data_IF_719093857810
#
_entry.id   IF_719093857810
#
_cell.length_a   1.000
_cell.length_b   1.000
_cell.length_c   1.000
_cell.angle_alpha   90.00
_cell.angle_beta   90.00
_cell.angle_gamma   90.00
#
_symmetry.space_group_name_H-M   'P 1'
#
loop_
_entity.id
_entity.type
_entity.pdbx_description
1 polymer ?
#
# COMPACT_ATOMS: atom_id res chain seq x y z
N UNK A 1 12.01 -3.85 -4.87
CA UNK A 1 12.82 -4.85 -6.04
C UNK A 1 12.06 -5.85 -6.19
N UNK A 2 11.29 -6.16 -7.65
CA UNK A 2 10.63 -7.59 -7.75
C UNK A 2 11.44 -8.39 -8.00
N UNK A 3 10.98 -9.89 -7.13
CA UNK A 3 11.56 -11.26 -7.20
C UNK A 3 10.41 -12.20 -7.63
N UNK A 4 11.09 -13.39 -8.48
CA UNK A 4 10.34 -14.23 -8.71
C UNK A 4 9.87 -14.70 -7.81
N UNK A 5 8.51 -15.10 -7.98
CA UNK A 5 7.48 -15.91 -6.38
C UNK A 5 7.03 -14.68 -5.82
N UNK A 6 7.06 -13.42 -6.20
CA UNK A 6 6.39 -11.85 -5.43
C UNK A 6 4.66 -12.36 -5.92
N UNK A 7 3.65 -12.88 -5.13
CA UNK A 7 2.46 -12.66 -4.98
C UNK A 7 1.91 -11.33 -5.21
N UNK A 8 0.95 -10.63 -6.39
CA UNK A 8 -0.24 -9.40 -6.96
C UNK A 8 -1.24 -9.89 -6.64
N UNK A 9 -1.70 -8.43 -6.19
CA UNK A 9 -2.65 -8.17 -5.72
C UNK A 9 -3.23 -6.83 -6.86
N UNK A 10 -4.35 -6.39 -6.73
CA UNK A 10 -5.25 -5.28 -7.71
C UNK A 10 -5.18 -3.94 -6.57
N UNK A 11 -4.46 -3.15 -7.08
CA UNK A 11 -4.55 -2.01 -6.21
C UNK A 11 -5.16 -0.69 -7.05
N UNK A 12 -6.29 -0.54 -6.16
CA UNK A 12 -7.19 0.85 -6.47
C UNK A 12 -5.81 2.23 -6.81
N UNK A 13 -5.60 2.91 -7.98
CA UNK A 13 -4.69 3.77 -8.10
C UNK A 13 -5.45 5.33 -7.85
N UNK A 14 -6.75 5.42 -7.59
CA UNK A 14 -7.70 6.12 -6.85
C UNK A 14 -8.30 5.39 -5.94
N UNK A 15 -8.00 5.76 -4.20
CA UNK A 15 -8.99 5.37 -3.46
C UNK A 15 -10.67 5.30 -3.39
N UNK A 16 -11.27 4.02 -3.40
CA UNK A 16 -12.92 4.26 -3.61
C UNK A 16 -13.30 5.13 -2.67
N UNK A 17 -12.62 5.35 -1.79
CA UNK A 17 -13.19 6.79 -0.52
C UNK A 17 -12.74 8.20 -1.40
N UNK A 18 -12.06 8.16 -2.36
CA UNK A 18 -12.14 9.22 -2.93
C UNK A 18 -12.88 9.78 -4.37
N UNK A 19 -13.98 8.61 -4.64
CA UNK A 19 -14.40 8.28 -5.63
C UNK A 19 -13.18 8.09 -6.82
N UNK A 20 -12.89 6.88 -6.54
CA UNK A 20 -12.23 5.83 -7.63
C UNK A 20 -13.41 4.89 -7.96
N UNK A 21 -13.36 4.79 -9.27
CA UNK A 21 -14.26 3.82 -9.61
C UNK A 21 -13.27 2.26 -9.43
N UNK A 22 -13.82 1.19 -9.78
CA UNK A 22 -13.79 -0.24 -9.65
C UNK A 22 -13.33 -1.04 -11.49
N UNK A 23 -12.85 -0.01 -12.08
CA UNK A 23 -12.42 -0.42 -13.49
C UNK A 23 -11.14 -0.65 -13.70
N UNK A 24 -10.54 -1.39 -14.58
CA UNK A 24 -9.27 -2.04 -14.81
C UNK A 24 -8.46 -0.68 -15.08
N UNK A 25 -8.91 0.44 -15.65
CA UNK A 25 -8.42 2.29 -16.07
C UNK A 25 -8.18 2.35 -14.76
N UNK A 26 -8.46 2.04 -13.31
CA UNK A 26 -8.06 2.76 -11.78
C UNK A 26 -7.40 1.79 -10.91
N UNK A 27 -7.15 0.12 -11.97
CA UNK A 27 -6.78 -0.61 -10.80
C UNK A 27 -5.54 -0.77 -11.52
N UNK A 28 -3.99 -1.28 -10.78
CA UNK A 28 -2.61 -1.40 -11.28
C UNK A 28 -2.57 -2.59 -10.21
N UNK A 29 -1.65 -3.61 -10.94
CA UNK A 29 -1.04 -4.66 -10.07
C UNK A 29 0.02 -4.25 -9.45
N UNK A 30 0.06 -4.55 -7.56
CA UNK A 30 1.04 -4.45 -7.27
C UNK A 30 1.26 -5.98 -6.61
N UNK A 31 2.91 -5.92 -6.03
CA UNK A 31 3.24 -6.63 -5.05
C UNK A 31 2.51 -6.41 -3.67
N UNK A 32 2.42 -7.64 -3.02
CA UNK A 32 2.11 -7.24 -1.27
C UNK A 32 3.01 -6.76 -0.81
N UNK A 33 4.55 -7.14 -1.01
CA UNK A 33 5.27 -6.27 -0.25
C UNK A 33 5.32 -4.86 -0.86
N UNK A 34 5.20 -4.30 -2.06
CA UNK A 34 5.51 -3.04 -2.22
C UNK A 34 4.13 -2.61 -1.74
N UNK A 35 2.70 -3.59 -1.52
CA UNK A 35 1.31 -2.99 -1.31
C UNK A 35 1.93 -2.33 0.12
N UNK A 36 2.48 -3.24 1.05
CA UNK A 36 2.73 -3.23 2.47
C UNK A 36 3.78 -1.49 2.84
N UNK A 37 4.45 -1.82 1.53
CA UNK A 37 4.87 -0.33 1.99
C UNK A 37 4.80 0.50 1.37
N UNK A 38 3.86 1.13 0.55
CA UNK A 38 2.88 2.34 0.07
C UNK A 38 1.97 2.42 1.10
N UNK A 39 0.70 1.70 1.53
CA UNK A 39 0.78 1.87 2.55
C UNK A 39 0.83 1.65 4.19
N UNK A 40 1.87 0.85 4.53
CA UNK A 40 2.90 1.19 5.22
C UNK A 40 3.01 2.80 5.83
N UNK A 41 2.51 2.68 6.92
CA UNK A 41 2.89 4.33 7.84
C UNK A 41 4.10 4.44 8.05
N UNK A 42 5.08 5.01 7.24
CA UNK A 42 6.14 5.39 8.10
C UNK A 42 6.19 5.96 9.14
N UNK A 43 6.28 5.00 9.87
CA UNK A 43 6.19 5.78 11.69
C UNK A 43 7.29 6.22 11.63
N UNK A 44 7.22 7.73 12.31
CA UNK A 44 8.74 8.32 12.50
C UNK A 44 9.00 7.47 13.70
N UNK A 45 10.23 6.65 13.77
CA UNK A 45 10.33 6.06 14.86
C UNK A 45 10.77 7.17 16.59
N UNK A 46 11.03 8.64 16.08
CA UNK A 46 10.84 9.76 17.15
C UNK A 46 9.44 9.64 17.70
N UNK A 47 8.20 9.67 16.97
CA UNK A 47 6.76 9.43 17.59
C UNK A 47 6.26 7.99 18.63
N UNK A 48 7.08 6.93 18.49
CA UNK A 48 7.06 6.41 19.54
C UNK A 48 7.44 5.66 20.64
N UNK A 49 8.59 7.03 20.90
CA UNK A 49 9.39 6.87 21.79
C UNK A 49 8.46 7.86 23.04
N UNK A 50 7.45 8.33 22.55
CA UNK A 50 6.49 9.20 23.37
C UNK A 50 5.68 8.00 24.47
N UNK A 51 5.23 6.87 24.02
CA UNK A 51 4.22 5.85 25.21
C UNK A 51 4.73 4.74 25.04
N UNK A 52 5.34 4.96 26.48
CA UNK A 52 5.67 3.70 27.39
C UNK A 52 4.74 2.99 28.26
N UNK A 53 4.06 2.02 27.32
CA UNK A 53 3.02 1.39 27.53
C UNK A 53 3.60 -0.13 27.01
#
# INVERSE_FOLDING_TARGET
TFRDGDLTEKHHIKPRALGGKDNDENLELLHLHCHDAKHGKKINLSELDDNPF
#
